data_IF_685565124063
#
_entry.id   IF_685565124063
#
_cell.length_a   1.000
_cell.length_b   1.000
_cell.length_c   1.000
_cell.angle_alpha   90.00
_cell.angle_beta   90.00
_cell.angle_gamma   90.00
#
_symmetry.space_group_name_H-M   'P 1'
#
loop_
_entity.id
_entity.type
_entity.pdbx_description
1 polymer ?
#
# COMPACT_ATOMS: atom_id res chain seq x y z
N UNK A 1 -51.77 38.06 87.84
CA UNK A 1 -51.21 36.47 87.65
C UNK A 1 -51.71 36.28 86.39
N UNK A 2 -50.89 36.33 84.89
CA UNK A 2 -51.28 35.90 83.66
C UNK A 2 -49.91 34.99 83.45
N UNK A 3 -50.62 33.66 82.97
CA UNK A 3 -49.93 32.30 82.39
C UNK A 3 -49.80 32.77 80.62
N UNK A 4 -48.79 32.72 80.03
CA UNK A 4 -48.09 33.29 78.69
C UNK A 4 -48.42 31.32 78.31
N UNK A 5 -49.21 31.12 77.76
CA UNK A 5 -48.74 29.87 77.27
C UNK A 5 -48.16 30.04 75.67
N UNK A 6 -47.07 29.20 75.29
CA UNK A 6 -45.81 29.13 74.15
C UNK A 6 -46.52 28.74 72.94
N UNK A 7 -47.01 28.39 71.91
CA UNK A 7 -46.98 27.82 71.27
C UNK A 7 -45.71 27.96 70.09
N UNK A 8 -45.26 26.24 70.00
CA UNK A 8 -44.29 25.74 69.19
C UNK A 8 -44.79 25.32 67.66
N UNK A 9 -43.86 26.16 66.51
CA UNK A 9 -44.32 25.69 65.99
C UNK A 9 -43.18 25.02 64.76
N UNK A 10 -43.63 24.20 64.33
CA UNK A 10 -42.96 22.91 63.84
C UNK A 10 -43.10 23.35 62.51
N UNK A 11 -41.66 23.69 62.29
CA UNK A 11 -41.28 24.08 60.64
C UNK A 11 -40.49 22.78 59.80
N UNK A 12 -41.63 21.92 58.93
CA UNK A 12 -41.37 21.07 58.01
C UNK A 12 -40.55 21.02 57.06
N UNK A 13 -39.39 20.58 57.09
CA UNK A 13 -38.09 20.38 56.16
C UNK A 13 -38.84 19.69 55.05
N UNK A 14 -38.99 19.76 54.08
CA UNK A 14 -38.95 18.86 52.99
C UNK A 14 -37.97 18.78 52.30
N UNK A 15 -37.19 17.75 52.53
CA UNK A 15 -36.39 16.64 51.75
C UNK A 15 -36.24 16.85 50.06
N UNK A 16 -35.96 17.21 49.28
CA UNK A 16 -35.98 17.34 47.82
C UNK A 16 -34.72 16.44 47.52
N UNK A 17 -35.10 14.96 47.38
CA UNK A 17 -34.47 14.14 46.67
C UNK A 17 -33.98 14.45 45.03
N UNK A 18 -33.11 15.20 44.67
CA UNK A 18 -32.16 15.40 43.28
C UNK A 18 -32.26 14.01 42.86
N UNK A 19 -32.66 13.43 42.09
CA UNK A 19 -32.33 12.39 41.21
C UNK A 19 -31.07 13.23 40.22
N UNK A 20 -30.25 13.08 40.84
CA UNK A 20 -28.90 13.12 39.56
C UNK A 20 -28.91 11.77 38.58
N UNK A 21 -29.89 12.18 37.80
CA UNK A 21 -29.91 11.26 36.42
C UNK A 21 -27.74 11.81 35.95
N UNK A 22 -27.42 10.16 36.17
CA UNK A 22 -25.85 10.48 34.99
C UNK A 22 -26.53 9.98 33.98
N UNK A 23 -26.56 11.24 32.81
CA UNK A 23 -26.18 12.01 31.85
C UNK A 23 -24.91 10.79 31.33
N UNK A 24 -25.11 9.53 31.12
CA UNK A 24 -24.11 8.84 30.31
C UNK A 24 -24.20 9.75 28.88
N UNK A 25 -23.15 11.02 28.65
CA UNK A 25 -22.91 11.45 27.53
C UNK A 25 -22.34 9.66 26.47
N UNK A 26 -23.50 9.54 25.88
CA UNK A 26 -22.94 8.22 25.13
C UNK A 26 -22.78 9.67 23.79
N UNK A 27 -20.94 9.72 23.52
CA UNK A 27 -20.62 11.02 22.78
C UNK A 27 -20.85 10.18 21.41
N UNK A 28 -21.63 10.92 20.68
CA UNK A 28 -22.10 10.19 19.26
C UNK A 28 -21.26 9.97 18.33
N UNK A 29 -21.03 8.90 17.62
CA UNK A 29 -20.48 8.91 16.83
C UNK A 29 -19.94 9.76 15.52
N UNK A 30 -18.79 9.92 15.25
CA UNK A 30 -19.04 11.81 14.59
C UNK A 30 -19.78 11.43 13.21
N UNK A 31 -20.37 12.12 12.55
CA UNK A 31 -20.80 11.86 11.17
C UNK A 31 -19.90 11.91 10.19
N UNK A 32 -19.89 10.72 8.68
CA UNK A 32 -19.06 10.60 7.96
C UNK A 32 -18.28 11.68 7.61
N UNK A 33 -19.13 12.77 7.34
CA UNK A 33 -18.77 13.91 6.44
C UNK A 33 -17.75 14.95 7.44
N UNK A 34 -18.07 14.62 8.76
CA UNK A 34 -17.20 15.33 9.69
C UNK A 34 -15.81 14.62 9.71
N UNK A 35 -15.73 13.45 10.02
CA UNK A 35 -14.15 12.16 9.41
C UNK A 35 -13.68 13.23 8.53
N UNK A 36 -14.71 12.50 7.27
CA UNK A 36 -13.86 13.19 5.89
C UNK A 36 -13.45 14.81 6.00
N UNK A 37 -13.65 15.66 6.46
CA UNK A 37 -13.45 16.96 7.00
C UNK A 37 -11.75 17.39 7.45
N UNK A 38 -11.92 16.69 8.91
CA UNK A 38 -10.38 16.14 9.32
C UNK A 38 -9.26 15.63 8.70
N UNK A 39 -9.42 14.61 7.43
CA UNK A 39 -8.95 13.58 7.11
C UNK A 39 -8.59 13.92 5.74
N UNK A 40 -9.09 15.19 5.33
CA UNK A 40 -8.96 15.86 3.77
C UNK A 40 -7.31 15.90 3.59
N UNK A 41 -6.95 16.83 4.42
CA UNK A 41 -5.61 17.44 4.36
C UNK A 41 -4.27 15.96 4.35
N UNK A 42 -4.88 15.27 5.34
CA UNK A 42 -3.79 14.20 5.26
C UNK A 42 -4.17 13.29 3.95
N UNK A 43 -5.08 12.55 3.94
CA UNK A 43 -5.04 11.78 2.26
C UNK A 43 -5.52 12.66 1.04
N UNK A 44 -4.84 11.87 -0.21
CA UNK A 44 -5.69 12.17 -1.15
C UNK A 44 -6.51 11.07 -2.64
N UNK A 45 -7.17 11.67 -3.26
CA UNK A 45 -7.44 10.18 -4.23
C UNK A 45 -6.73 9.63 -5.03
N UNK A 46 -7.13 8.19 -6.04
CA UNK A 46 -6.15 7.75 -6.60
C UNK A 46 -7.78 7.83 -8.02
N UNK A 47 -6.91 9.05 -9.24
CA UNK A 47 -8.03 9.00 -10.24
C UNK A 47 -7.67 7.66 -10.87
N UNK A 48 -9.23 7.56 -11.37
CA UNK A 48 -9.30 6.41 -12.64
C UNK A 48 -8.37 6.64 -13.77
N UNK A 49 -8.04 5.26 -14.27
CA UNK A 49 -7.97 5.29 -15.57
C UNK A 49 -8.39 5.19 -16.32
N UNK A 50 -8.62 6.55 -17.77
CA UNK A 50 -9.24 6.31 -19.04
C UNK A 50 -8.88 5.25 -20.52
N UNK A 51 -9.99 5.04 -21.35
CA UNK A 51 -9.55 4.32 -21.80
C UNK A 51 -8.79 4.82 -22.89
N UNK A 52 -8.41 6.17 -23.53
CA UNK A 52 -7.57 6.26 -23.86
C UNK A 52 -5.73 6.16 -23.54
N UNK A 53 -5.55 6.03 -22.31
CA UNK A 53 -4.45 5.76 -21.54
C UNK A 53 -3.98 4.18 -21.75
N UNK A 54 -5.37 3.10 -21.43
CA UNK A 54 -4.93 1.71 -21.63
C UNK A 54 -4.80 1.36 -23.45
N UNK A 55 -5.65 2.43 -24.26
CA UNK A 55 -5.38 1.67 -25.63
C UNK A 55 -3.95 2.39 -25.89
N UNK A 56 -3.37 3.47 -25.25
CA UNK A 56 -1.85 3.81 -25.58
C UNK A 56 -1.24 3.16 -26.24
N UNK A 57 -0.54 3.29 -27.68
CA UNK A 57 0.58 2.05 -28.14
C UNK A 57 1.59 1.54 -27.00
N UNK A 58 2.33 2.63 -26.32
CA UNK A 58 3.52 2.33 -25.51
C UNK A 58 3.00 1.77 -24.30
N UNK A 59 1.45 1.87 -24.21
CA UNK A 59 1.01 1.09 -22.65
C UNK A 59 0.54 -0.58 -23.18
N UNK A 60 -0.45 -0.56 -24.48
CA UNK A 60 -0.41 -1.91 -25.37
C UNK A 60 0.74 -2.70 -25.46
N UNK A 61 2.13 -2.02 -25.65
CA UNK A 61 3.30 -2.58 -26.01
C UNK A 61 4.06 -2.89 -24.79
N UNK A 62 3.77 -2.23 -23.67
CA UNK A 62 4.36 -2.96 -21.99
C UNK A 62 3.27 -3.69 -21.93
N UNK A 63 1.38 -3.82 -22.11
CA UNK A 63 1.29 -4.99 -21.71
C UNK A 63 1.72 -6.30 -22.42
N UNK A 64 2.07 -6.76 -23.32
CA UNK A 64 2.19 -7.20 -24.08
C UNK A 64 3.78 -8.24 -23.82
N UNK A 65 4.44 -6.99 -23.10
CA UNK A 65 5.91 -7.32 -22.66
C UNK A 65 6.04 -8.13 -21.28
N UNK A 66 4.76 -7.16 -20.92
CA UNK A 66 4.63 -8.13 -18.86
C UNK A 66 4.02 -9.58 -19.11
N UNK A 67 3.65 -10.02 -19.83
CA UNK A 67 2.81 -11.13 -19.73
C UNK A 67 3.92 -12.36 -20.67
N UNK A 68 4.87 -12.00 -21.43
CA UNK A 68 5.47 -12.69 -22.67
C UNK A 68 6.71 -13.47 -21.62
N UNK A 69 6.57 -14.79 -21.47
CA UNK A 69 7.71 -15.82 -20.99
C UNK A 69 8.71 -15.71 -21.95
N UNK A 70 8.81 -16.13 -22.99
CA UNK A 70 9.79 -15.84 -24.15
C UNK A 70 10.73 -14.73 -23.63
N UNK A 71 10.75 -13.75 -22.67
CA UNK A 71 11.57 -12.86 -22.63
C UNK A 71 12.54 -13.02 -21.63
N UNK A 72 12.74 -14.50 -20.82
CA UNK A 72 13.16 -14.15 -19.42
C UNK A 72 14.16 -15.84 -20.54
N UNK A 73 15.71 -15.70 -19.59
CA UNK A 73 16.72 -16.94 -19.68
C UNK A 73 16.03 -18.20 -19.76
N UNK A 74 14.81 -18.55 -19.31
CA UNK A 74 14.17 -19.48 -18.67
C UNK A 74 13.36 -20.14 -19.77
N UNK A 75 12.71 -18.99 -20.58
CA UNK A 75 11.50 -18.51 -21.59
C UNK A 75 10.08 -19.12 -20.86
N UNK A 76 10.23 -19.23 -19.93
CA UNK A 76 8.82 -19.51 -18.82
C UNK A 76 8.55 -18.61 -17.49
N UNK A 77 9.56 -17.65 -17.28
CA UNK A 77 9.07 -16.11 -16.29
C UNK A 77 9.08 -15.10 -17.11
N UNK A 78 7.75 -14.72 -16.65
CA UNK A 78 7.25 -13.04 -16.90
C UNK A 78 7.30 -12.35 -16.26
N UNK A 79 6.69 -11.44 -16.25
CA UNK A 79 6.51 -10.41 -14.75
C UNK A 79 5.28 -10.58 -14.22
N UNK A 80 4.21 -11.06 -14.68
CA UNK A 80 3.39 -11.44 -14.29
C UNK A 80 3.82 -12.94 -13.34
N UNK A 81 4.70 -13.51 -13.40
CA UNK A 81 4.97 -14.96 -12.78
C UNK A 81 5.31 -14.45 -11.31
N UNK A 82 5.71 -13.51 -11.11
CA UNK A 82 5.91 -12.73 -10.42
C UNK A 82 4.87 -11.83 -9.05
N UNK A 83 3.82 -11.34 -10.53
CA UNK A 83 2.80 -10.12 -10.25
C UNK A 83 1.54 -11.10 -10.62
N UNK A 84 1.26 -12.06 -10.14
CA UNK A 84 0.04 -12.67 -10.63
C UNK A 84 -1.34 -12.16 -10.33
N UNK A 85 -2.23 -11.95 -11.12
CA UNK A 85 -3.43 -11.08 -11.12
C UNK A 85 -4.48 -11.70 -10.12
N UNK A 86 -4.55 -12.56 -9.60
CA UNK A 86 -5.30 -12.94 -8.35
C UNK A 86 -4.96 -12.47 -7.25
N UNK A 87 -3.64 -12.23 -7.01
CA UNK A 87 -3.27 -11.90 -5.89
C UNK A 87 -2.73 -10.16 -5.98
N UNK A 88 -4.04 -9.50 -6.33
CA UNK A 88 -3.58 -8.07 -6.91
C UNK A 88 -2.23 -7.91 -7.35
N UNK A 89 -1.72 -8.14 -7.94
CA UNK A 89 -0.12 -8.14 -8.45
C UNK A 89 1.20 -7.76 -7.47
N UNK A 90 0.82 -8.61 -6.68
CA UNK A 90 1.69 -9.24 -4.97
C UNK A 90 2.60 -10.96 -5.23
N UNK A 91 3.50 -11.07 -5.21
CA UNK A 91 3.97 -12.52 -4.83
C UNK A 91 2.96 -13.09 -3.99
N UNK A 92 2.57 -14.28 -4.34
CA UNK A 92 2.24 -14.56 -2.83
C UNK A 92 2.77 -15.43 -1.86
N UNK A 93 4.39 -16.23 -2.66
CA UNK A 93 5.24 -16.58 -1.77
C UNK A 93 6.30 -15.52 -0.76
N UNK A 94 6.42 -15.97 -0.16
CA UNK A 94 7.26 -15.30 1.04
C UNK A 94 8.49 -14.69 0.20
N UNK A 95 9.20 -15.18 -0.66
CA UNK A 95 10.16 -14.61 -1.93
C UNK A 95 10.01 -14.98 -3.14
N UNK A 96 9.93 -14.04 -4.07
CA UNK A 96 9.63 -14.86 -5.48
C UNK A 96 11.26 -15.62 -5.98
N UNK A 97 10.51 -16.14 -7.09
CA UNK A 97 11.97 -17.30 -7.51
C UNK A 97 12.12 -16.87 -8.84
N UNK A 98 13.44 -16.13 -9.75
CA UNK A 98 13.90 -15.58 -10.72
C UNK A 98 14.08 -16.70 -12.00
N UNK A 99 14.40 -16.18 -13.31
CA UNK A 99 14.12 -16.78 -14.28
C UNK A 99 15.64 -17.93 -14.32
N UNK A 100 16.42 -17.62 -12.74
CA UNK A 100 17.72 -18.84 -12.93
C UNK A 100 17.17 -19.83 -12.13
N UNK A 101 16.00 -19.98 -11.14
CA UNK A 101 15.78 -20.74 -10.50
C UNK A 101 15.99 -20.35 -9.06
N UNK A 102 16.46 -19.06 -8.33
CA UNK A 102 16.77 -18.69 -7.81
C UNK A 102 16.18 -17.94 -6.98
N UNK A 103 15.67 -18.19 -5.61
CA UNK A 103 15.13 -17.31 -4.83
C UNK A 103 15.71 -15.58 -4.60
N UNK A 104 15.01 -14.64 -4.46
CA UNK A 104 15.00 -13.50 -4.72
C UNK A 104 15.20 -13.25 -2.85
N UNK A 105 15.67 -12.35 -2.66
CA UNK A 105 15.86 -11.72 -1.38
C UNK A 105 14.72 -10.72 -0.67
N UNK A 106 13.83 -10.14 -1.10
CA UNK A 106 12.67 -9.64 -0.74
C UNK A 106 11.80 -9.60 -1.09
N UNK A 107 10.19 -9.83 -0.35
CA UNK A 107 9.03 -10.17 -1.01
C UNK A 107 8.87 -9.12 -2.18
N UNK A 108 8.51 -9.33 -3.61
CA UNK A 108 7.90 -9.18 -4.53
C UNK A 108 6.73 -7.96 -4.13
N UNK A 109 6.91 -6.81 -4.00
CA UNK A 109 5.37 -5.46 -4.21
C UNK A 109 4.48 -5.73 -4.98
N UNK A 110 3.26 -5.43 -4.93
CA UNK A 110 2.15 -5.09 -5.35
C UNK A 110 2.91 -4.02 -7.00
N UNK A 111 2.62 -4.60 -8.14
CA UNK A 111 2.33 -3.28 -9.07
C UNK A 111 1.26 -2.23 -9.18
N UNK A 112 0.18 -2.90 -8.92
CA UNK A 112 -0.47 -1.61 -8.53
C UNK A 112 0.03 -0.39 -8.27
N UNK A 113 -0.55 1.11 -8.73
CA UNK A 113 -0.51 2.40 -8.37
C UNK A 113 1.40 2.33 -8.35
N UNK A 114 2.28 1.44 -8.67
CA UNK A 114 3.69 1.24 -8.45
C UNK A 114 3.97 2.54 -9.16
N UNK A 115 3.75 3.37 -10.24
CA UNK A 115 3.92 4.05 -10.98
C UNK A 115 3.65 5.82 -10.21
N UNK A 116 2.95 5.95 -9.50
CA UNK A 116 3.02 7.24 -8.62
C UNK A 116 3.70 6.87 -7.23
N UNK A 117 4.16 6.13 -7.06
CA UNK A 117 5.34 6.19 -5.71
C UNK A 117 6.50 6.71 -5.85
N UNK A 118 6.89 7.80 -5.04
CA UNK A 118 8.41 8.63 -5.07
C UNK A 118 9.54 8.13 -5.53
N UNK A 119 9.42 6.51 -5.09
CA UNK A 119 10.11 5.61 -5.34
C UNK A 119 10.21 4.42 -5.25
N UNK A 120 10.75 3.45 -5.75
CA UNK A 120 10.51 1.56 -5.68
C UNK A 120 11.07 0.88 -5.31
N UNK A 121 10.80 0.06 -5.23
CA UNK A 121 11.64 -1.56 -4.16
C UNK A 121 11.70 -1.16 -3.23
N UNK A 122 11.56 -2.23 -1.91
CA UNK A 122 11.97 -1.80 -0.59
C UNK A 122 12.73 -0.67 -0.11
N UNK A 123 14.14 -0.32 -0.55
CA UNK A 123 15.14 0.40 -0.27
C UNK A 123 14.86 1.66 -0.83
N UNK A 124 13.76 1.88 -1.35
CA UNK A 124 13.84 3.27 -2.18
C UNK A 124 15.14 3.02 -3.72
N UNK A 125 15.79 2.50 -3.75
CA UNK A 125 16.52 2.62 -4.83
C UNK A 125 16.81 2.22 -6.24
N UNK A 126 15.29 2.41 -6.57
CA UNK A 126 14.89 2.95 -8.12
C UNK A 126 14.12 3.97 -8.23
N UNK A 127 14.36 5.01 -9.15
CA UNK A 127 13.55 5.83 -8.99
C UNK A 127 12.50 6.24 -9.90
N UNK A 128 11.95 5.18 -10.61
CA UNK A 128 10.97 4.94 -11.61
C UNK A 128 10.83 3.27 -12.12
N UNK A 129 9.48 3.51 -12.63
CA UNK A 129 9.33 2.03 -13.06
C UNK A 129 9.80 1.42 -14.42
N UNK A 130 10.36 2.32 -15.13
CA UNK A 130 11.76 1.95 -16.31
C UNK A 130 12.59 2.05 -15.65
N UNK A 131 13.21 2.35 -14.56
CA UNK A 131 14.65 2.02 -14.36
C UNK A 131 14.46 0.58 -13.55
N UNK A 132 13.11 0.65 -13.03
CA UNK A 132 12.82 -0.48 -12.00
C UNK A 132 12.87 -1.87 -13.30
N UNK A 133 11.92 -1.67 -14.03
CA UNK A 133 12.12 -2.50 -15.65
C UNK A 133 13.04 -2.97 -16.35
N UNK A 134 13.96 -2.43 -16.43
CA UNK A 134 15.32 -2.25 -17.01
C UNK A 134 16.22 -2.72 -16.13
N UNK A 135 16.29 -3.31 -14.94
CA UNK A 135 16.89 -3.35 -14.11
C UNK A 135 16.89 -5.07 -14.01
N UNK A 136 15.40 -5.22 -14.26
CA UNK A 136 14.75 -6.71 -13.73
C UNK A 136 15.18 -7.42 -15.44
N UNK A 137 15.60 -7.24 -16.26
CA UNK A 137 15.83 -7.74 -17.22
C UNK A 137 17.25 -8.88 -16.85
N UNK A 138 18.29 -8.02 -16.08
CA UNK A 138 19.60 -8.69 -15.75
C UNK A 138 19.37 -9.32 -14.28
N UNK A 139 17.92 -8.86 -13.66
CA UNK A 139 18.03 -9.35 -12.67
C UNK A 139 16.65 -10.57 -12.32
N UNK A 140 15.51 -10.26 -12.30
CA UNK A 140 14.10 -11.07 -12.42
C UNK A 140 14.31 -12.42 -13.63
N UNK A 141 14.36 -11.42 -14.67
CA UNK A 141 14.45 -12.28 -16.27
C UNK A 141 15.78 -12.81 -16.62
N UNK A 142 16.93 -12.71 -15.75
CA UNK A 142 18.01 -13.77 -15.39
C UNK A 142 18.66 -13.36 -16.72
N UNK A 143 18.47 -12.84 -17.45
CA UNK A 143 19.30 -12.28 -19.00
C UNK A 143 20.66 -11.68 -18.76
N UNK A 144 21.84 -11.97 -19.57
CA UNK A 144 22.79 -11.43 -18.83
C UNK A 144 23.24 -10.31 -18.84
N UNK A 145 22.65 -9.68 -19.72
CA UNK A 145 22.72 -7.72 -19.79
C UNK A 145 21.52 -7.59 -20.23
N UNK A 146 21.14 -6.15 -20.23
CA UNK A 146 19.80 -5.26 -20.29
C UNK A 146 20.14 -4.88 -21.40
N UNK A 147 21.16 -5.52 -21.99
CA UNK A 147 21.56 -4.97 -24.11
C UNK A 147 20.58 -6.71 -24.45
N UNK A 148 20.81 -7.18 -23.69
CA UNK A 148 20.72 -8.51 -24.30
C UNK A 148 19.06 -8.83 -24.87
N UNK A 149 17.87 -7.85 -23.99
CA UNK A 149 16.61 -7.95 -24.77
C UNK A 149 16.25 -7.58 -26.05
N UNK A 150 17.15 -6.79 -26.40
CA UNK A 150 16.91 -5.73 -27.98
C UNK A 150 16.82 -7.49 -28.99
N UNK A 151 17.74 -8.39 -29.50
CA UNK A 151 18.02 -9.31 -30.05
C UNK A 151 16.59 -10.01 -30.05
N UNK A 152 16.44 -10.41 -28.80
CA UNK A 152 15.18 -11.11 -28.28
C UNK A 152 13.93 -10.62 -28.43
N UNK A 153 13.97 -9.35 -28.64
CA UNK A 153 12.47 -8.53 -29.11
C UNK A 153 12.08 -8.63 -30.48
N UNK A 154 13.36 -8.56 -31.40
CA UNK A 154 13.26 -9.02 -32.84
C UNK A 154 13.19 -10.02 -32.66
N UNK A 155 13.25 -10.98 -32.94
CA UNK A 155 13.06 -12.39 -33.23
C UNK A 155 11.64 -12.92 -33.00
N UNK A 156 11.16 -12.49 -31.82
CA UNK A 156 9.72 -12.47 -31.31
C UNK A 156 9.00 -11.68 -32.22
N UNK A 157 9.22 -11.09 -33.10
CA UNK A 157 8.41 -10.04 -34.12
C UNK A 157 7.97 -8.59 -33.77
N UNK A 158 8.55 -8.14 -32.63
CA UNK A 158 8.40 -7.01 -31.83
C UNK A 158 8.76 -5.93 -32.70
N UNK A 159 8.80 -5.81 -33.17
CA UNK A 159 10.07 -4.28 -34.49
C UNK A 159 8.39 -3.71 -34.56
N UNK A 160 7.24 -3.80 -35.44
CA UNK A 160 6.07 -3.59 -35.40
C UNK A 160 5.46 -2.19 -34.54
N UNK A 161 5.46 -2.93 -33.15
CA UNK A 161 5.16 -2.38 -31.89
C UNK A 161 5.50 -1.54 -31.67
N UNK A 162 7.30 -1.43 -31.62
CA UNK A 162 7.83 -0.73 -31.20
C UNK A 162 7.86 0.52 -32.25
N UNK A 163 8.14 0.24 -33.24
CA UNK A 163 7.98 1.03 -34.64
C UNK A 163 6.83 2.08 -34.26
N UNK A 164 5.20 1.43 -33.89
CA UNK A 164 4.37 2.13 -33.68
C UNK A 164 4.27 2.91 -32.30
N UNK A 165 5.32 2.42 -31.20
CA UNK A 165 5.09 2.96 -29.49
C UNK A 165 5.88 4.18 -29.91
N UNK A 166 7.42 4.15 -30.48
CA UNK A 166 8.03 4.91 -30.14
C UNK A 166 8.27 5.35 -32.14
N UNK A 167 7.45 5.89 -32.56
CA UNK A 167 7.53 6.71 -33.95
C UNK A 167 8.72 7.71 -34.15
N UNK A 168 9.03 8.60 -33.45
CA UNK A 168 10.16 9.10 -34.03
C UNK A 168 11.43 8.26 -33.39
N UNK A 169 11.87 7.33 -32.81
CA UNK A 169 13.03 6.77 -32.82
C UNK A 169 13.53 6.22 -33.48
N UNK A 170 14.26 6.45 -34.34
CA UNK A 170 15.19 5.87 -35.83
C UNK A 170 15.37 4.24 -35.49
N UNK A 171 16.25 3.73 -33.94
CA UNK A 171 16.22 2.57 -33.36
C UNK A 171 15.38 2.02 -32.45
N UNK A 172 13.87 1.44 -32.44
CA UNK A 172 12.72 1.50 -31.62
C UNK A 172 13.12 0.43 -30.20
N UNK A 173 13.55 -1.07 -30.87
CA UNK A 173 13.87 -1.71 -30.54
C UNK A 173 15.01 -1.48 -29.49
N UNK A 174 14.74 -1.14 -28.20
CA UNK A 174 16.16 -1.24 -27.11
C UNK A 174 15.43 -1.72 -25.87
N UNK A 175 16.29 -1.84 -25.02
CA UNK A 175 15.90 -2.07 -23.36
C UNK A 175 15.36 -0.70 -22.81
N UNK A 176 15.90 0.39 -23.01
CA UNK A 176 15.11 1.46 -22.56
C UNK A 176 13.55 1.97 -23.22
N UNK A 177 13.38 1.41 -24.48
CA UNK A 177 12.60 1.55 -24.80
C UNK A 177 11.21 1.09 -24.03
N UNK A 178 11.54 -0.88 -23.89
CA UNK A 178 11.01 -2.07 -23.19
C UNK A 178 10.67 -1.28 -22.00
N UNK A 179 11.74 -0.65 -21.51
CA UNK A 179 11.35 -0.52 -19.67
C UNK A 179 10.17 0.87 -19.63
N UNK A 180 10.60 1.46 -20.69
CA UNK A 180 9.38 2.81 -20.72
C UNK A 180 7.86 2.09 -21.33
N UNK A 181 7.74 1.40 -22.41
CA UNK A 181 6.81 0.57 -22.38
C UNK A 181 6.30 0.13 -21.13
N UNK A 182 6.60 -0.85 -20.45
CA UNK A 182 5.81 -1.25 -19.33
C UNK A 182 5.90 -0.58 -18.35
N UNK A 183 7.17 0.65 -17.98
CA UNK A 183 6.28 1.38 -17.58
C UNK A 183 5.04 2.25 -17.60
N UNK A 184 4.39 2.61 -18.80
CA UNK A 184 3.43 3.01 -19.29
C UNK A 184 2.52 2.08 -18.95
N UNK A 185 2.35 0.80 -19.70
CA UNK A 185 1.22 -0.05 -18.79
C UNK A 185 1.07 0.08 -17.90
N UNK A 186 2.16 0.27 -17.01
CA UNK A 186 1.94 -0.02 -15.26
C UNK A 186 1.29 1.16 -14.68
N UNK A 187 1.30 2.51 -15.31
CA UNK A 187 0.25 3.99 -15.14
C UNK A 187 -1.01 3.58 -15.18
N UNK A 188 -1.24 2.40 -16.40
CA UNK A 188 -2.79 1.50 -16.47
C UNK A 188 -3.46 1.65 -15.16
N UNK A 189 -2.62 0.82 -14.23
CA UNK A 189 -2.72 -0.06 -13.15
C UNK A 189 -3.35 0.38 -12.10
N UNK A 190 -3.84 1.71 -12.34
CA UNK A 190 -4.33 2.57 -10.85
C UNK A 190 -5.86 1.84 -10.44
N UNK A 191 -6.19 1.74 -9.17
CA UNK A 191 -7.08 0.77 -8.62
C UNK A 191 -7.88 1.78 -7.54
N UNK A 192 -8.63 2.77 -7.90
CA UNK A 192 -9.68 3.51 -7.12
C UNK A 192 -10.14 2.47 -6.14
N UNK A 193 -10.56 3.03 -4.99
CA UNK A 193 -11.42 2.13 -3.54
C UNK A 193 -12.60 2.70 -3.30
N UNK A 194 -13.12 2.10 -2.14
CA UNK A 194 -14.60 3.03 -1.46
C UNK A 194 -13.80 4.26 -0.74
N UNK A 195 -12.88 4.33 -0.38
CA UNK A 195 -12.18 5.34 0.27
C UNK A 195 -11.85 6.60 -0.77
N UNK A 196 -11.07 6.24 -1.90
CA UNK A 196 -11.55 7.32 -2.79
C UNK A 196 -13.15 7.91 -3.37
N UNK A 197 -13.92 7.14 -3.43
CA UNK A 197 -15.50 7.72 -3.29
C UNK A 197 -15.71 9.05 -1.77
N UNK A 198 -15.46 7.75 -0.65
CA UNK A 198 -15.45 8.47 0.48
C UNK A 198 -15.11 9.95 0.25
N UNK A 199 -13.62 10.40 -0.27
CA UNK A 199 -13.15 11.57 -0.05
C UNK A 199 -13.32 12.49 -0.88
N UNK A 200 -14.09 12.01 -1.90
CA UNK A 200 -15.32 12.56 -2.94
C UNK A 200 -16.30 12.78 -2.65
N UNK A 201 -16.77 12.46 -1.43
CA UNK A 201 -18.53 12.45 -0.81
C UNK A 201 -19.43 12.05 -0.76
N UNK A 202 -18.90 11.20 -0.97
CA UNK A 202 -19.79 10.04 -0.93
C UNK A 202 -19.85 9.32 0.80
N UNK A 203 -20.76 9.60 1.40
CA UNK A 203 -20.78 9.33 3.29
C UNK A 203 -20.94 7.99 3.07
N UNK A 204 -21.86 7.47 2.07
CA UNK A 204 -22.50 5.85 2.37
C UNK A 204 -20.85 4.78 1.66
N UNK A 205 -19.75 5.19 1.22
CA UNK A 205 -18.75 4.10 0.53
C UNK A 205 -18.02 3.44 2.17
N UNK A 206 -18.15 4.26 3.25
CA UNK A 206 -17.06 3.47 4.23
C UNK A 206 -18.29 2.87 5.42
N UNK A 207 -18.14 1.66 5.80
CA UNK A 207 -19.09 0.85 7.02
C UNK A 207 -18.40 2.09 7.56
N UNK A 208 -19.29 2.04 9.36
CA UNK A 208 -19.38 2.39 10.39
C UNK A 208 -18.27 2.12 10.83
N UNK A 209 -18.01 0.40 11.08
CA UNK A 209 -16.60 -0.45 11.43
C UNK A 209 -15.27 0.38 10.46
N UNK A 210 -15.51 0.59 9.48
CA UNK A 210 -14.44 1.22 8.13
C UNK A 210 -14.21 2.68 8.60
N UNK A 211 -15.28 3.90 9.43
CA UNK A 211 -14.85 4.93 9.79
C UNK A 211 -14.46 4.43 11.00
N UNK A 212 -15.20 4.01 11.96
CA UNK A 212 -14.25 3.46 13.49
C UNK A 212 -12.79 3.47 13.53
N UNK A 213 -12.15 3.00 12.40
CA UNK A 213 -10.89 2.23 12.01
C UNK A 213 -10.09 3.38 11.44
N UNK A 214 -10.67 3.97 10.64
CA UNK A 214 -9.94 5.38 10.14
C UNK A 214 -9.27 6.20 11.28
N UNK A 215 -10.22 6.62 11.90
CA UNK A 215 -10.37 7.09 12.72
C UNK A 215 -9.21 6.61 14.28
N UNK A 216 -9.17 5.56 14.00
CA UNK A 216 -8.47 4.64 14.99
C UNK A 216 -6.99 4.94 14.26
N UNK A 217 -6.91 4.56 12.87
CA UNK A 217 -5.53 5.05 12.17
C UNK A 217 -5.02 6.33 12.57
N UNK A 218 -5.72 7.60 12.78
CA UNK A 218 -5.25 8.67 12.64
C UNK A 218 -4.46 8.94 14.03
N UNK A 219 -5.62 8.33 15.31
CA UNK A 219 -4.86 8.98 16.50
C UNK A 219 -4.22 8.09 16.93
N UNK A 220 -3.91 7.31 16.28
CA UNK A 220 -2.89 6.33 16.67
C UNK A 220 -1.76 6.85 16.25
N UNK A 221 -1.37 7.50 15.02
CA UNK A 221 -0.42 8.39 14.74
C UNK A 221 -0.09 7.66 13.25
N UNK A 222 -0.54 6.64 12.54
CA UNK A 222 -0.34 5.76 11.84
C UNK A 222 0.11 6.79 10.24
N UNK A 223 -0.53 7.51 10.18
CA UNK A 223 -0.20 8.71 9.45
C UNK A 223 0.45 9.58 9.55
N UNK A 224 1.77 9.66 10.29
CA UNK A 224 2.88 10.19 10.02
C UNK A 224 3.66 9.92 9.39
N UNK A 225 3.85 7.84 8.77
CA UNK A 225 4.50 7.82 7.79
C UNK A 225 3.14 7.72 6.84
N UNK A 226 2.40 6.69 6.90
CA UNK A 226 1.22 6.31 5.78
C UNK A 226 -0.04 7.64 5.46
N UNK A 227 0.42 8.50 4.66
CA UNK A 227 0.10 9.52 4.06
C UNK A 227 0.05 9.59 2.69
N UNK A 228 -0.88 10.87 2.26
CA UNK A 228 -0.71 10.75 1.12
C UNK A 228 -2.49 9.93 0.26
N UNK A 229 -2.17 9.94 -1.29
CA UNK A 229 -3.51 9.37 -2.01
C UNK A 229 -3.18 7.94 -1.84
N UNK A 230 -1.67 7.60 -1.83
CA UNK A 230 -1.36 6.00 -1.90
C UNK A 230 -1.02 5.57 0.03
N UNK A 231 -1.62 6.21 1.51
CA UNK A 231 -1.02 5.84 2.18
C UNK A 231 0.23 5.35 2.16
N UNK A 232 1.11 6.17 2.23
CA UNK A 232 2.81 5.39 1.16
C UNK A 232 3.48 5.43 0.56
N UNK A 233 4.39 5.49 0.38
CA UNK A 233 4.87 5.12 -0.66
C UNK A 233 5.80 5.95 -1.49
N UNK A 234 6.02 7.35 -0.33
CA UNK A 234 6.69 8.74 -0.62
C UNK A 234 7.99 8.95 0.18
N UNK A 235 8.28 8.00 1.65
CA UNK A 235 8.95 8.27 2.33
C UNK A 235 9.89 7.38 2.40
N UNK A 236 11.00 7.49 3.38
CA UNK A 236 11.82 6.45 4.16
C UNK A 236 11.84 6.29 5.58
N UNK A 237 11.52 5.18 5.94
CA UNK A 237 11.86 5.49 7.64
C UNK A 237 12.43 4.39 7.78
N UNK A 238 13.33 4.31 9.24
CA UNK A 238 13.56 3.50 9.99
C UNK A 238 12.39 2.36 10.18
N UNK A 239 12.61 1.20 10.22
CA UNK A 239 11.79 0.12 10.64
C UNK A 239 12.14 -0.56 11.92
N UNK A 240 11.59 -0.32 13.00
CA UNK A 240 11.79 -0.27 14.46
C UNK A 240 12.33 0.89 15.02
N UNK A 241 11.67 1.89 15.41
CA UNK A 241 11.44 2.90 16.10
C UNK A 241 11.83 2.23 17.53
N UNK A 242 11.17 1.83 18.13
CA UNK A 242 10.70 1.12 19.63
C UNK A 242 11.32 0.13 19.84
N UNK A 243 11.63 -1.06 18.88
CA UNK A 243 11.93 -1.97 19.02
C UNK A 243 12.45 -2.80 17.84
N UNK A 244 13.40 -3.56 17.83
CA UNK A 244 14.00 -4.36 16.92
C UNK A 244 12.97 -5.16 16.15
N UNK A 245 12.91 -4.64 14.48
CA UNK A 245 11.68 -5.65 13.80
C UNK A 245 11.72 -6.98 13.92
N UNK A 246 12.59 -7.44 13.57
CA UNK A 246 12.92 -8.76 13.23
C UNK A 246 12.57 -9.42 14.33
N UNK A 247 12.34 -9.14 15.71
CA UNK A 247 12.35 -9.69 17.23
C UNK A 247 10.51 -9.61 16.75
N UNK A 248 10.14 -8.77 16.34
CA UNK A 248 8.63 -8.69 16.47
C UNK A 248 8.10 -9.56 14.93
N UNK A 249 8.66 -9.56 14.10
CA UNK A 249 8.41 -10.11 12.88
C UNK A 249 8.85 -11.95 12.84
N UNK A 250 9.91 -12.38 13.78
CA UNK A 250 9.68 -13.61 13.36
C UNK A 250 11.21 -13.73 12.71
N UNK A 251 11.58 -12.56 12.38
CA UNK A 251 12.92 -12.59 10.27
C UNK A 251 14.16 -13.44 10.80
N UNK A 252 14.35 -14.25 10.75
CA UNK A 252 15.39 -15.31 10.51
C UNK A 252 16.48 -14.69 10.23
N UNK A 253 16.84 -13.52 9.22
CA UNK A 253 18.00 -12.91 8.51
C UNK A 253 17.43 -11.38 9.11
N UNK A 254 18.07 -10.30 9.26
CA UNK A 254 18.54 -9.08 10.01
C UNK A 254 19.15 -8.65 8.62
N UNK A 255 17.91 -7.59 7.87
CA UNK A 255 17.79 -6.96 6.70
C UNK A 255 18.50 -5.84 7.28
N UNK A 256 19.69 -5.10 6.24
CA UNK A 256 20.22 -3.60 7.14
C UNK A 256 19.52 -2.66 6.12
N UNK A 257 18.32 -2.67 5.50
CA UNK A 257 17.29 -1.63 4.78
C UNK A 257 18.41 -1.75 3.86
N UNK A 258 18.10 0.20 3.43
CA UNK A 258 18.72 0.46 2.60
C UNK A 258 20.05 0.91 2.88
N UNK A 259 21.03 0.15 3.92
CA UNK A 259 22.24 0.65 4.08
C UNK A 259 22.79 -0.62 2.96
N UNK A 260 21.53 -1.52 2.82
CA UNK A 260 22.63 -2.57 1.61
C UNK A 260 22.58 -1.68 0.20
N UNK A 261 22.50 -0.26 -0.02
CA UNK A 261 22.71 0.11 -1.09
C UNK A 261 23.84 1.61 -1.13
N UNK A 262 23.14 2.47 0.14
CA UNK A 262 24.24 3.25 0.71
C UNK A 262 25.51 3.44 1.01
N UNK A 263 25.54 2.23 1.75
CA UNK A 263 26.95 1.59 2.92
C UNK A 263 26.61 3.04 4.19
N UNK A 264 25.57 3.94 4.13
CA UNK A 264 25.44 5.06 5.31
C UNK A 264 24.74 3.71 6.46
N UNK A 265 25.88 4.45 7.80
CA UNK A 265 25.27 4.09 9.22
C UNK A 265 23.81 4.55 8.99
N UNK A 266 23.68 5.47 9.44
CA UNK A 266 21.76 6.35 9.33
C UNK A 266 20.99 5.70 8.36
N UNK A 267 21.29 4.97 7.06
CA UNK A 267 20.57 4.16 6.45
C UNK A 267 20.32 2.88 6.94
N UNK A 268 20.87 2.23 8.06
CA UNK A 268 20.59 0.85 8.54
C UNK A 268 18.66 1.03 9.07
N UNK A 269 18.86 -0.09 8.72
CA UNK A 269 17.32 -0.54 8.70
C UNK A 269 15.83 0.98 8.25
N UNK A 270 16.40 1.06 7.21
CA UNK A 270 16.09 2.05 6.35
C UNK A 270 15.09 1.64 5.08
N UNK A 271 13.43 1.71 5.29
CA UNK A 271 12.88 0.99 4.40
C UNK A 271 12.06 2.11 3.65
N UNK A 272 11.48 2.27 2.30
CA UNK A 272 10.72 2.66 2.00
C UNK A 272 9.53 2.51 2.88
N UNK A 273 8.68 3.55 3.46
CA UNK A 273 7.01 3.25 3.28
C UNK A 273 6.33 2.76 2.87
N UNK A 274 5.93 1.30 2.88
CA UNK A 274 5.06 0.94 1.87
C UNK A 274 3.61 1.61 1.56
N UNK A 275 3.33 1.69 0.31
CA UNK A 275 1.55 2.07 0.19
C UNK A 275 0.89 0.79 0.72
N UNK A 276 -0.77 1.82 1.46
CA UNK A 276 -1.71 0.33 2.34
C UNK A 276 -2.31 0.34 0.78
N UNK A 277 -3.03 1.11 0.08
CA UNK A 277 -3.51 0.47 -1.24
C UNK A 277 -3.92 -1.15 -1.36
N UNK A 278 -4.81 -1.55 -1.95
CA UNK A 278 -4.51 -3.00 -1.86
C UNK A 278 -4.20 -4.00 -0.55
N UNK A 279 -3.65 -3.53 0.15
CA UNK A 279 -3.06 -4.19 1.05
C UNK A 279 -3.42 -5.28 2.00
N UNK A 280 -4.74 -5.60 1.96
CA UNK A 280 -5.88 -6.41 2.11
C UNK A 280 -5.89 -8.24 1.12
N UNK A 281 -5.01 -7.60 0.40
CA UNK A 281 -4.97 -8.94 -0.72
C UNK A 281 -3.77 -8.96 -1.12
N UNK A 282 -2.27 -8.60 -0.79
CA UNK A 282 -1.57 -8.41 -0.70
C UNK A 282 -0.19 -9.14 0.22
N UNK A 283 -1.13 -10.52 0.82
CA UNK A 283 0.11 -11.01 1.84
C UNK A 283 0.94 -12.09 1.18
N UNK A 284 2.21 -12.49 1.65
CA UNK A 284 2.33 -11.89 2.39
C UNK A 284 3.11 -10.35 3.04
N UNK A 285 3.00 -10.20 4.41
CA UNK A 285 3.63 -8.94 4.84
C UNK A 285 5.25 -8.64 5.00
N UNK A 286 5.52 -7.24 4.93
CA UNK A 286 6.74 -6.97 5.59
C UNK A 286 8.34 -7.46 4.02
N UNK A 287 9.21 -6.48 3.91
CA UNK A 287 10.15 -6.58 3.36
C UNK A 287 10.87 -7.87 2.88
N UNK A 288 10.91 -8.76 3.49
CA UNK A 288 11.14 -10.62 3.81
C UNK A 288 9.57 -11.24 3.71
N UNK A 289 8.41 -10.94 3.17
CA UNK A 289 6.99 -11.88 3.50
C UNK A 289 7.00 -12.63 5.09
N UNK A 290 7.77 -11.80 6.09
CA UNK A 290 7.46 -13.10 7.40
C UNK A 290 6.58 -13.12 7.99
N UNK A 291 5.45 -12.25 7.59
CA UNK A 291 4.06 -12.27 8.30
C UNK A 291 3.10 -12.01 7.49
N UNK A 292 2.40 -13.18 7.85
CA UNK A 292 1.48 -14.01 7.20
C UNK A 292 0.07 -13.12 6.97
N UNK A 293 -0.30 -12.82 7.93
CA UNK A 293 -1.74 -12.07 8.06
C UNK A 293 -1.39 -10.44 7.94
N UNK A 294 -2.64 -9.49 7.99
CA UNK A 294 -2.84 -8.07 8.21
C UNK A 294 -2.85 -7.88 9.57
N UNK A 295 -3.34 -8.61 10.32
CA UNK A 295 -3.75 -8.54 11.68
C UNK A 295 -2.28 -8.44 12.64
N UNK A 296 -2.02 -9.61 12.40
CA UNK A 296 -0.38 -9.97 12.73
C UNK A 296 0.39 -8.51 12.21
N UNK A 297 0.13 -8.40 10.96
CA UNK A 297 1.17 -7.37 10.29
C UNK A 297 0.56 -5.69 11.53
N UNK A 298 -0.24 -5.37 11.50
CA UNK A 298 -0.99 -4.15 12.39
C UNK A 298 -0.10 -4.20 13.68
N UNK A 299 -0.70 -5.30 14.10
CA UNK A 299 -0.18 -5.34 15.77
C UNK A 299 1.73 -5.41 15.71
N UNK A 300 2.43 -5.60 15.13
CA UNK A 300 3.65 -5.60 14.45
C UNK A 300 3.99 -3.93 14.22
N UNK A 301 3.70 -3.12 13.32
CA UNK A 301 3.31 -1.96 13.37
C UNK A 301 3.05 -0.96 14.53
N UNK A 302 2.05 -1.57 15.40
CA UNK A 302 1.88 -0.92 16.73
C UNK A 302 2.92 -0.80 17.88
N UNK A 303 3.44 -2.33 17.67
CA UNK A 303 4.37 -2.05 18.59
C UNK A 303 5.66 -1.73 18.12
N UNK A 304 6.49 -2.14 17.16
CA UNK A 304 7.69 -1.91 16.90
C UNK A 304 8.14 0.05 16.36
N UNK A 305 6.72 0.47 15.59
CA UNK A 305 6.86 2.08 14.99
C UNK A 305 6.33 2.89 16.38
N UNK A 306 5.24 1.88 16.95
CA UNK A 306 4.77 3.16 17.82
C UNK A 306 4.73 2.91 19.15
N UNK A 307 5.33 1.54 19.45
CA UNK A 307 5.67 1.23 21.33
C UNK A 307 4.67 0.75 22.01
N UNK A 308 3.25 0.67 20.76
CA UNK A 308 2.34 0.29 21.58
C UNK A 308 1.75 -1.14 21.49
N UNK A 309 0.92 -1.32 22.03
CA UNK A 309 -0.22 -2.91 22.10
C UNK A 309 -1.79 -2.32 22.21
N UNK A 310 -2.25 -2.63 20.69
CA UNK A 310 -3.42 -2.34 20.69
C UNK A 310 -4.50 -3.48 21.27
N UNK A 311 -5.58 -2.77 21.59
CA UNK A 311 -6.37 -3.89 21.85
C UNK A 311 -7.34 -4.84 20.58
N UNK A 312 -7.73 -5.82 21.16
CA UNK A 312 -8.15 -6.38 19.36
C UNK A 312 -9.21 -5.81 18.60
N UNK A 313 -10.20 -5.29 19.39
CA UNK A 313 -11.53 -4.63 19.00
C UNK A 313 -11.12 -3.21 17.79
N UNK A 314 -9.61 -2.80 18.41
CA UNK A 314 -8.30 -1.43 17.33
C UNK A 314 -7.95 -1.78 16.56
N UNK A 315 -7.29 -3.25 16.54
CA UNK A 315 -6.79 -4.22 15.55
C UNK A 315 -7.85 -4.40 14.41
N UNK A 316 -9.13 -5.10 15.03
CA UNK A 316 -10.12 -5.15 13.65
C UNK A 316 -10.67 -4.38 12.91
N UNK A 317 -11.11 -3.33 14.06
CA UNK A 317 -11.11 -1.85 12.72
C UNK A 317 -10.43 -1.63 12.05
N UNK A 318 -9.01 -1.37 12.76
CA UNK A 318 -8.35 -0.65 11.96
C UNK A 318 -7.72 -1.70 10.31
N UNK A 319 -8.16 -2.81 10.31
CA UNK A 319 -7.81 -4.11 9.38
C UNK A 319 -9.66 -4.05 8.48
N UNK A 320 -10.32 -3.60 9.21
CA UNK A 320 -11.56 -2.87 8.54
C UNK A 320 -11.37 -1.78 7.56
N UNK A 321 -10.81 -0.69 8.36
CA UNK A 321 -10.41 0.42 7.30
C UNK A 321 -9.54 0.42 6.32
N UNK A 322 -8.67 -0.80 6.49
CA UNK A 322 -7.31 -0.79 5.28
C UNK A 322 -7.98 -2.15 4.20
N UNK A 323 -9.25 -2.29 4.65
CA UNK A 323 -10.54 -3.22 3.53
C UNK A 323 -10.92 -2.20 2.49
N UNK A 324 -11.13 -1.09 2.83
CA UNK A 324 -12.10 0.32 2.05
C UNK A 324 -11.03 0.65 1.21
N UNK A 325 -9.56 0.56 0.80
CA UNK A 325 -8.47 0.93 0.46
C UNK A 325 -8.34 -0.24 -0.36
N UNK A 326 -9.35 -1.31 -1.14
CA UNK A 326 -8.94 -1.94 -2.29
C UNK A 326 -9.79 -2.04 -3.14
N UNK A 327 -9.39 -1.76 -4.15
CA UNK A 327 -9.96 -1.25 -5.40
C UNK A 327 -10.14 -2.55 -6.34
N UNK A 328 -10.54 -3.06 -7.48
CA UNK A 328 -11.13 -3.88 -8.28
C UNK A 328 -9.96 -3.86 -9.25
N UNK A 329 -9.72 -5.10 -9.38
CA UNK A 329 -8.08 -5.62 -10.39
C UNK A 329 -8.92 -5.29 -11.93
N UNK A 330 -7.72 -4.18 -12.58
CA UNK A 330 -8.34 -3.70 -13.68
C UNK A 330 -8.43 -4.93 -15.13
N UNK A 331 -9.74 -4.98 -15.92
CA UNK A 331 -9.73 -5.65 -16.75
C UNK A 331 -8.59 -6.19 -17.60
N UNK A 332 -8.14 -4.92 -18.06
CA UNK A 332 -6.74 -4.81 -18.79
C UNK A 332 -5.83 -5.71 -18.31
N UNK A 333 -5.52 -6.24 -17.11
CA UNK A 333 -4.53 -6.57 -16.32
C UNK A 333 -4.72 -8.23 -16.64
N UNK A 334 -4.57 -8.41 -17.58
CA UNK A 334 -4.56 -9.82 -18.30
C UNK A 334 -3.72 -9.66 -19.39
N UNK A 335 -3.27 -11.08 -19.66
CA UNK A 335 -2.50 -11.68 -21.10
C UNK A 335 -3.23 -10.88 -22.42
N UNK A 336 -2.94 -10.03 -23.36
CA UNK A 336 -3.11 -9.45 -24.66
C UNK A 336 -4.17 -10.92 -25.36
#
# INVERSE_FOLDING_TARGET
MQRMTSAWAILGIALASGLWGCATDSASTPAAGEIRARVAAIFGTVPAVTAAEVAAPVAALGRALFWDTRLSLDGKTACASCHPREAWSADTRRVSINAKGEATTLHSQPMFMAQEQSALRWYGDRADGAQQAERSISGSMGMPTAAAIAPLLRSFGYEAAFAQAFSTDADPVKSANYAIALAAYQRTLRTPAAFDAFLLGDDSALSRQQLAGLEKFVANGCTGCHNGALLGGNSLQKFGIFKDYWQATGSTTIDLGRFNVTKKEEDKYVFRVPMLRNINKTAPYFHDGSVATLDAAVRVMADVQLGRKLPDADVADIVAFLGSLTGPVPNHYAAP
#
